data_IF_654420239472
#
_entry.id   IF_654420239472
#
_cell.length_a   1.000
_cell.length_b   1.000
_cell.length_c   1.000
_cell.angle_alpha   90.00
_cell.angle_beta   90.00
_cell.angle_gamma   90.00
#
_symmetry.space_group_name_H-M   'P 1'
#
loop_
_entity.id
_entity.type
_entity.pdbx_description
1 polymer ?
#
# COMPACT_ATOMS: atom_id res chain seq x y z
N UNK A 1 2.59 18.73 5.58
CA UNK A 1 2.48 17.83 4.53
C UNK A 1 3.12 16.52 5.19
N UNK A 2 2.17 15.37 5.17
CA UNK A 2 2.67 14.42 6.72
C UNK A 2 3.26 13.05 5.51
N UNK A 3 3.54 13.26 4.42
CA UNK A 3 3.89 12.46 2.94
C UNK A 3 4.99 12.29 2.32
N UNK A 4 5.81 13.44 2.08
CA UNK A 4 6.83 14.51 1.43
C UNK A 4 8.43 13.46 1.35
N UNK A 5 8.80 12.95 0.58
CA UNK A 5 10.17 12.16 0.67
C UNK A 5 11.18 13.61 0.41
N UNK A 6 11.95 14.29 1.03
CA UNK A 6 12.98 14.95 1.13
C UNK A 6 14.08 14.99 0.19
N UNK A 7 14.81 13.72 0.50
CA UNK A 7 15.58 13.02 0.17
C UNK A 7 15.81 13.03 -1.59
N UNK A 8 14.76 12.20 -2.15
CA UNK A 8 14.73 11.88 -3.25
C UNK A 8 13.64 12.91 -4.09
N UNK A 9 13.00 14.11 -3.55
CA UNK A 9 13.08 15.22 -3.95
C UNK A 9 13.79 16.54 -3.71
N UNK A 10 15.10 16.37 -3.19
CA UNK A 10 16.10 17.14 -3.50
C UNK A 10 15.82 18.32 -4.07
N UNK A 11 16.19 17.79 -5.96
CA UNK A 11 16.41 18.53 -7.11
C UNK A 11 14.85 19.27 -7.29
N UNK A 12 13.76 19.09 -6.60
CA UNK A 12 12.62 19.28 -6.48
C UNK A 12 12.56 21.03 -6.75
N UNK A 13 12.32 21.79 -7.52
CA UNK A 13 11.81 22.94 -6.74
C UNK A 13 10.25 23.51 -6.58
N UNK A 14 10.54 23.45 -4.89
CA UNK A 14 9.11 23.33 -4.54
C UNK A 14 8.35 24.38 -4.69
N UNK A 15 8.77 25.37 -4.90
CA UNK A 15 8.03 26.86 -5.41
C UNK A 15 7.12 27.09 -6.33
N UNK A 16 7.57 25.94 -6.91
CA UNK A 16 6.96 25.51 -8.57
C UNK A 16 5.48 24.80 -8.10
N UNK A 17 5.87 23.69 -7.31
CA UNK A 17 4.56 23.07 -6.87
C UNK A 17 3.57 23.44 -6.48
N UNK A 18 2.31 23.09 -7.36
CA UNK A 18 1.15 23.46 -6.64
C UNK A 18 0.35 22.44 -6.53
N UNK A 19 -0.79 22.52 -5.57
CA UNK A 19 -1.70 21.61 -5.27
C UNK A 19 -2.30 20.57 -6.15
N UNK A 20 -2.73 21.45 -7.25
CA UNK A 20 -3.25 20.66 -8.54
C UNK A 20 -2.13 19.72 -9.77
N UNK A 21 -1.00 20.14 -9.48
CA UNK A 21 0.28 19.72 -9.99
C UNK A 21 0.41 18.09 -10.35
N UNK A 22 0.44 17.63 -12.24
CA UNK A 22 0.39 16.72 -12.44
C UNK A 22 2.11 16.23 -12.21
N UNK A 23 3.21 17.19 -12.03
CA UNK A 23 4.64 16.55 -11.55
C UNK A 23 4.22 15.44 -10.94
N UNK A 24 5.32 14.32 -11.22
CA UNK A 24 5.14 13.14 -10.05
C UNK A 24 6.54 13.53 -8.87
N UNK A 25 6.03 13.17 -8.07
CA UNK A 25 7.21 12.93 -6.94
C UNK A 25 7.21 11.71 -6.27
N UNK A 26 8.47 12.26 -5.32
CA UNK A 26 8.18 10.84 -4.64
C UNK A 26 7.46 10.88 -3.16
N UNK A 27 7.02 10.36 -2.77
CA UNK A 27 6.32 10.25 -1.42
C UNK A 27 6.71 9.29 -0.56
N UNK A 28 7.05 9.29 1.00
CA UNK A 28 7.01 8.53 1.81
C UNK A 28 6.23 8.45 3.16
N UNK A 29 5.59 7.18 3.21
CA UNK A 29 4.55 7.67 4.62
C UNK A 29 5.17 7.41 6.16
N UNK A 30 4.52 7.72 7.16
CA UNK A 30 5.53 7.84 8.79
C UNK A 30 5.28 5.65 8.92
N UNK A 31 4.92 4.82 8.28
CA UNK A 31 5.11 3.50 7.93
C UNK A 31 6.40 3.51 7.50
N UNK A 32 7.22 4.03 6.78
CA UNK A 32 8.31 3.68 6.14
C UNK A 32 8.04 3.26 4.23
N UNK A 33 6.72 3.24 4.07
CA UNK A 33 6.40 2.80 2.70
C UNK A 33 6.94 4.09 1.43
N UNK A 34 7.73 3.62 0.55
CA UNK A 34 7.43 5.18 -0.65
C UNK A 34 6.77 4.65 -1.58
N UNK A 35 6.39 5.70 -2.26
CA UNK A 35 5.73 5.80 -3.84
C UNK A 35 5.86 6.91 -4.46
N UNK A 36 5.54 6.76 -5.80
CA UNK A 36 5.86 7.78 -7.04
C UNK A 36 4.12 8.28 -7.32
N UNK A 37 3.69 9.27 -7.26
CA UNK A 37 2.96 9.94 -7.42
C UNK A 37 2.79 11.51 -8.19
N UNK A 38 2.03 11.60 -8.36
CA UNK A 38 1.65 13.44 -8.78
C UNK A 38 0.95 14.05 -7.88
N UNK A 39 1.35 15.17 -7.97
CA UNK A 39 0.69 16.02 -6.43
C UNK A 39 -1.18 16.26 -6.55
N UNK A 40 -1.56 16.31 -7.50
CA UNK A 40 -2.77 16.39 -8.15
C UNK A 40 -3.40 15.05 -7.57
N UNK A 41 -3.02 13.88 -7.71
CA UNK A 41 -3.82 12.52 -7.28
C UNK A 41 -3.37 12.37 -5.98
N UNK A 42 -2.59 13.28 -5.02
CA UNK A 42 -2.22 12.77 -3.49
C UNK A 42 -3.19 13.84 -2.62
N UNK A 43 -4.21 14.84 -3.97
CA UNK A 43 -5.21 15.65 -2.93
C UNK A 43 -6.19 14.40 -2.79
N UNK A 44 -6.75 13.41 -3.50
CA UNK A 44 -7.50 12.37 -3.36
C UNK A 44 -7.31 11.59 -2.64
N UNK A 45 -7.87 11.20 -1.34
CA UNK A 45 -8.02 9.98 -0.33
C UNK A 45 -7.53 9.00 -0.48
N UNK A 46 -8.01 8.36 -1.79
CA UNK A 46 -7.78 7.18 -2.52
C UNK A 46 -6.07 6.72 -2.76
N UNK A 47 -5.41 7.90 -3.04
CA UNK A 47 -4.26 7.81 -3.02
C UNK A 47 -3.26 7.90 -2.70
N UNK A 48 -3.62 7.72 -1.29
CA UNK A 48 -2.68 7.88 -0.30
C UNK A 48 -1.88 6.52 -0.88
N UNK A 49 -0.43 6.45 0.42
CA UNK A 49 0.42 5.28 0.96
C UNK A 49 -0.91 3.97 0.33
N UNK A 50 -0.49 3.53 -0.60
CA UNK A 50 -1.33 2.29 -0.83
C UNK A 50 -0.86 0.93 0.07
N UNK A 51 0.14 0.89 0.24
CA UNK A 51 0.67 0.01 1.54
C UNK A 51 -0.48 0.04 3.00
N UNK A 52 -0.66 1.14 3.30
CA UNK A 52 -1.65 1.93 4.62
C UNK A 52 -3.08 2.29 3.70
N UNK A 53 -4.00 2.11 2.87
CA UNK A 53 -5.08 1.82 2.43
C UNK A 53 -5.27 0.45 2.91
N UNK A 54 -6.35 1.11 4.07
CA UNK A 54 -7.26 -0.07 5.00
C UNK A 54 -7.84 -1.03 3.61
N UNK A 55 -7.88 -2.71 3.75
CA UNK A 55 -8.23 -3.59 2.65
C UNK A 55 -10.26 -3.04 2.71
N UNK A 56 -9.99 -3.26 1.39
CA UNK A 56 -11.71 -2.99 1.49
C UNK A 56 -11.89 -4.72 1.22
N UNK A 57 -13.10 -4.63 1.66
CA UNK A 57 -14.43 -5.94 1.74
C UNK A 57 -14.07 -6.72 0.44
N UNK A 58 -13.73 -7.95 0.64
CA UNK A 58 -13.49 -8.53 -0.32
C UNK A 58 -12.14 -8.84 -1.26
N UNK A 59 -11.52 -7.70 -1.01
CA UNK A 59 -10.11 -8.23 -1.51
C UNK A 59 -8.93 -7.98 -0.46
N UNK A 60 -8.03 -9.19 0.09
CA UNK A 60 -7.09 -9.30 0.86
C UNK A 60 -5.96 -9.62 0.12
N UNK A 61 -4.88 -8.34 0.29
CA UNK A 61 -3.89 -8.40 -0.31
C UNK A 61 -2.79 -9.43 0.38
N UNK A 62 -1.74 -10.07 -0.59
CA UNK A 62 -1.55 -11.22 0.18
C UNK A 62 -0.11 -11.18 1.14
N UNK A 63 0.05 -9.70 1.57
CA UNK A 63 0.44 -9.50 2.85
C UNK A 63 -0.36 -9.13 3.83
N UNK A 64 -1.36 -9.11 3.71
CA UNK A 64 -2.32 -9.00 4.93
C UNK A 64 -3.23 -10.52 5.06
N UNK A 65 -2.14 -11.60 4.29
CA UNK A 65 -2.88 -12.83 4.37
C UNK A 65 -2.91 -13.70 5.56
N UNK A 66 -3.43 -14.70 5.94
CA UNK A 66 -2.78 -15.87 6.78
C UNK A 66 -1.87 -16.56 6.11
N UNK A 67 -1.21 -17.02 4.85
CA UNK A 67 -0.20 -17.24 4.52
C UNK A 67 1.19 -16.19 4.83
N UNK A 68 0.97 -14.90 4.99
CA UNK A 68 2.05 -13.85 5.26
C UNK A 68 1.77 -13.89 6.77
N UNK A 69 0.76 -13.80 7.36
CA UNK A 69 0.35 -13.15 8.81
C UNK A 69 0.55 -14.41 9.87
N UNK A 70 0.07 -15.99 9.24
CA UNK A 70 0.10 -16.62 10.05
C UNK A 70 0.79 -17.96 9.26
N UNK A 71 1.65 -18.02 9.15
CA UNK A 71 2.92 -19.31 8.63
C UNK A 71 2.34 -20.39 9.27
N UNK A 72 1.98 -20.72 10.28
CA UNK A 72 1.58 -21.84 11.45
C UNK A 72 0.27 -22.32 11.16
N UNK A 73 -0.41 -21.74 10.44
CA UNK A 73 -2.00 -22.02 10.03
C UNK A 73 -1.73 -23.12 9.04
N UNK A 74 -0.47 -22.39 7.33
CA UNK A 74 -0.35 -23.16 6.99
C UNK A 74 0.25 -24.89 6.90
N UNK A 75 1.30 -24.91 8.18
CA UNK A 75 0.77 -26.49 8.31
C UNK A 75 -0.24 -27.25 8.64
N UNK A 76 -1.64 -26.69 9.13
CA UNK A 76 -2.43 -26.83 9.39
C UNK A 76 -3.57 -27.17 8.26
N UNK A 77 -3.10 -26.06 7.21
CA UNK A 77 -3.90 -26.27 5.97
C UNK A 77 -4.69 -27.84 5.10
N UNK A 78 -5.61 -28.01 5.10
CA UNK A 78 -5.63 -29.46 4.26
C UNK A 78 -6.01 -29.32 2.50
N UNK A 79 -5.21 -29.62 2.33
CA UNK A 79 -4.75 -29.22 0.58
C UNK A 79 -6.01 -30.12 -0.27
N UNK A 80 -7.10 -30.78 0.49
CA UNK A 80 -7.98 -31.61 -0.08
C UNK A 80 -9.15 -30.78 0.05
N UNK A 81 -9.65 -29.98 1.07
CA UNK A 81 -10.15 -30.04 1.60
C UNK A 81 -10.81 -28.32 1.42
N UNK A 82 -9.69 -27.92 1.20
CA UNK A 82 -9.41 -26.10 1.01
C UNK A 82 -9.40 -26.27 -0.61
N UNK A 83 -9.34 -26.87 -1.04
CA UNK A 83 -8.68 -26.95 -2.71
C UNK A 83 -9.51 -25.67 -3.40
N UNK A 84 -10.30 -25.00 -3.67
CA UNK A 84 -10.73 -24.42 -4.08
C UNK A 84 -10.87 -22.74 -3.34
N UNK A 85 -9.73 -22.50 -2.12
CA UNK A 85 -9.23 -21.54 -1.53
C UNK A 85 -7.88 -21.36 -1.47
N UNK A 86 -7.44 -19.99 -1.80
CA UNK A 86 -6.23 -19.68 -1.57
C UNK A 86 -5.75 -19.28 -0.38
N UNK A 87 -4.73 -19.62 0.45
CA UNK A 87 -4.39 -19.07 1.58
C UNK A 87 -3.83 -17.54 1.33
N UNK A 88 -3.59 -17.28 0.38
CA UNK A 88 -2.64 -15.78 -0.11
C UNK A 88 -4.30 -15.25 -0.36
N UNK A 89 -5.09 -15.23 -0.22
CA UNK A 89 -6.56 -14.49 -0.49
C UNK A 89 -7.31 -14.62 1.03
N UNK A 90 -7.13 -14.84 1.83
CA UNK A 90 -7.57 -15.22 3.13
C UNK A 90 -6.87 -14.61 4.15
N UNK A 91 -7.54 -13.00 4.96
CA UNK A 91 -7.30 -12.50 5.63
C UNK A 91 -7.83 -12.76 7.03
N UNK A 92 -6.71 -12.82 8.19
CA UNK A 92 -7.44 -13.05 9.44
C UNK A 92 -8.31 -12.45 9.75
N UNK A 93 -9.44 -13.46 10.53
CA UNK A 93 -11.55 -12.64 10.58
C UNK A 93 -11.19 -11.22 11.20
#
# INVERSE_FOLDING_TARGET
MKYWHAERNSEANTSELTCSSSKVVWWHCPRGHEWEASISRMNDRAHKCKECRPVTRGSVPERDSIFTLHPELIDEWHPTKNIDLDPRQIGPG
#
